data_IF_375286483800
#
_entry.id   IF_375286483800
#
_cell.length_a   1.000
_cell.length_b   1.000
_cell.length_c   1.000
_cell.angle_alpha   90.00
_cell.angle_beta   90.00
_cell.angle_gamma   90.00
#
_symmetry.space_group_name_H-M   'P 1'
#
loop_
_entity.id
_entity.type
_entity.pdbx_description
1 polymer ?
#
# COMPACT_ATOMS: atom_id res chain seq x y z
N UNK A 1 19.10 18.72 -6.07
CA UNK A 1 17.55 19.36 -5.73
C UNK A 1 16.73 18.46 -5.72
N UNK A 2 16.29 18.18 -4.51
CA UNK A 2 14.18 17.34 -4.50
C UNK A 2 13.07 18.18 -5.57
N UNK A 3 12.91 16.93 -5.91
CA UNK A 3 11.82 17.42 -6.53
C UNK A 3 10.33 16.20 -6.98
N UNK A 4 8.90 16.99 -6.77
CA UNK A 4 7.85 15.66 -6.54
C UNK A 4 6.94 16.47 -7.38
N UNK A 5 6.83 15.51 -8.65
CA UNK A 5 5.53 15.73 -9.41
C UNK A 5 4.35 14.79 -9.36
N UNK A 6 3.25 15.18 -9.81
CA UNK A 6 2.49 14.46 -10.00
C UNK A 6 1.65 14.37 -11.17
N UNK A 7 1.14 13.56 -11.97
CA UNK A 7 0.08 13.73 -13.14
C UNK A 7 -1.02 12.64 -12.44
N UNK A 8 -2.66 12.92 -13.02
CA UNK A 8 -3.31 12.30 -12.75
C UNK A 8 -4.56 12.64 -13.55
N UNK A 9 -4.87 11.61 -14.41
CA UNK A 9 -6.30 11.41 -15.06
C UNK A 9 -7.03 10.68 -14.58
N UNK A 10 -8.52 10.91 -15.08
CA UNK A 10 -9.79 9.85 -15.00
C UNK A 10 -10.67 9.43 -16.39
N UNK A 11 -9.46 10.12 -17.38
CA UNK A 11 -9.97 10.14 -18.91
C UNK A 11 -10.37 8.46 -19.26
N UNK A 12 -11.49 8.51 -19.77
CA UNK A 12 -12.32 6.87 -20.18
C UNK A 12 -11.42 6.42 -21.11
N UNK A 13 -10.86 7.38 -22.04
CA UNK A 13 -9.80 6.64 -23.29
C UNK A 13 -8.72 6.99 -23.03
N UNK A 14 -8.22 5.01 -22.79
CA UNK A 14 -6.72 4.83 -21.89
C UNK A 14 -5.68 5.79 -22.52
N UNK A 15 -5.39 6.15 -23.66
CA UNK A 15 -4.54 6.89 -24.83
C UNK A 15 -4.06 8.12 -24.21
N UNK A 16 -5.51 8.79 -23.99
CA UNK A 16 -5.79 10.51 -23.93
C UNK A 16 -5.13 10.03 -22.17
N UNK A 17 -5.88 9.27 -21.44
CA UNK A 17 -5.43 9.20 -19.74
C UNK A 17 -3.96 9.27 -19.54
N UNK A 18 -3.08 7.99 -20.67
CA UNK A 18 -1.89 8.27 -20.44
C UNK A 18 -0.72 9.57 -21.09
N UNK A 19 -1.36 10.27 -21.82
CA UNK A 19 -1.21 11.24 -22.31
C UNK A 19 -0.93 12.32 -21.68
N UNK A 20 -1.81 12.64 -20.90
CA UNK A 20 -2.64 13.53 -20.25
C UNK A 20 -1.25 13.85 -18.59
N UNK A 21 -1.53 12.41 -17.93
CA UNK A 21 -0.39 11.73 -17.22
C UNK A 21 0.93 12.10 -17.60
N UNK A 22 1.16 11.77 -18.64
CA UNK A 22 2.69 12.12 -19.11
C UNK A 22 3.17 13.17 -19.47
N UNK A 23 2.26 14.22 -19.65
CA UNK A 23 2.33 15.48 -20.34
C UNK A 23 2.44 16.26 -18.88
N UNK A 24 1.25 16.11 -18.34
CA UNK A 24 1.48 16.63 -16.68
C UNK A 24 3.30 16.68 -15.99
N UNK A 25 3.56 15.54 -15.71
CA UNK A 25 4.60 15.03 -14.73
C UNK A 25 6.09 15.34 -15.86
N UNK A 26 5.51 15.41 -17.48
CA UNK A 26 6.88 15.82 -18.39
C UNK A 26 7.11 17.46 -17.96
N UNK A 27 5.72 18.20 -18.40
CA UNK A 27 5.71 19.75 -17.96
C UNK A 27 6.81 20.28 -17.05
N UNK A 28 5.87 19.54 -15.61
CA UNK A 28 6.43 19.68 -14.11
C UNK A 28 7.54 19.57 -14.08
N UNK A 29 8.06 18.11 -14.66
CA UNK A 29 9.77 17.70 -13.88
C UNK A 29 10.44 19.65 -15.04
N UNK A 30 10.15 19.15 -15.96
CA UNK A 30 11.63 19.96 -17.07
C UNK A 30 12.52 19.32 -17.57
N UNK A 31 13.36 19.77 -17.15
CA UNK A 31 14.91 19.33 -17.55
C UNK A 31 14.95 17.98 -16.73
N UNK A 32 14.73 17.81 -15.13
CA UNK A 32 15.20 16.99 -14.58
C UNK A 32 14.82 15.75 -14.61
N UNK A 33 15.73 14.64 -14.22
CA UNK A 33 15.63 13.44 -14.11
C UNK A 33 14.37 12.58 -13.67
N UNK A 34 13.61 12.15 -14.57
CA UNK A 34 12.94 11.03 -13.44
C UNK A 34 13.65 10.00 -12.81
N UNK A 35 13.72 10.00 -11.00
CA UNK A 35 14.73 9.00 -10.34
C UNK A 35 13.85 8.04 -9.83
N UNK A 36 12.56 8.05 -9.42
CA UNK A 36 11.76 7.17 -8.79
C UNK A 36 10.30 7.88 -9.38
N UNK A 37 9.27 6.60 -8.99
CA UNK A 37 8.02 6.75 -8.97
C UNK A 37 7.03 5.93 -8.40
N UNK A 38 5.93 6.32 -8.31
CA UNK A 38 4.96 5.87 -7.47
C UNK A 38 3.53 5.99 -8.39
N UNK A 39 3.14 4.33 -9.28
CA UNK A 39 2.19 3.91 -10.01
C UNK A 39 0.88 3.56 -9.55
N UNK A 40 0.01 4.48 -9.43
CA UNK A 40 -1.48 3.91 -8.81
C UNK A 40 -2.58 4.19 -10.06
N UNK A 41 -3.09 3.34 -10.07
CA UNK A 41 -4.03 2.65 -11.50
C UNK A 41 -5.56 2.09 -10.32
N UNK A 42 -6.11 2.58 -11.48
CA UNK A 42 -7.58 1.37 -11.35
C UNK A 42 -7.67 0.49 -12.22
N UNK A 43 -7.66 -0.80 -11.27
CA UNK A 43 -8.01 -2.21 -11.51
C UNK A 43 -8.81 -2.44 -13.09
N UNK A 44 -9.21 -2.09 -13.65
CA UNK A 44 -10.12 -2.49 -14.99
C UNK A 44 -9.10 -1.45 -16.43
N UNK A 45 -8.32 -1.06 -15.85
CA UNK A 45 -7.45 -0.24 -17.45
C UNK A 45 -6.68 -1.68 -17.80
N UNK A 46 -6.07 -1.45 -19.35
CA UNK A 46 -5.02 -2.31 -19.35
C UNK A 46 -4.11 -2.04 -18.51
N UNK A 47 -3.58 -2.87 -17.88
CA UNK A 47 -2.15 -2.39 -16.81
C UNK A 47 -1.22 -2.80 -17.50
N UNK A 48 -1.07 -4.00 -18.05
CA UNK A 48 0.30 -3.35 -18.67
C UNK A 48 0.71 -2.81 -20.12
N UNK A 49 -0.45 -2.27 -20.76
CA UNK A 49 -0.36 -0.97 -21.09
C UNK A 49 0.27 0.08 -20.40
N UNK A 50 -0.26 0.20 -19.73
CA UNK A 50 0.06 1.72 -18.60
C UNK A 50 1.03 1.38 -17.92
N UNK A 51 1.64 0.31 -17.43
CA UNK A 51 2.72 -0.28 -16.92
C UNK A 51 3.89 0.49 -17.97
N UNK A 52 3.76 -0.10 -19.34
CA UNK A 52 4.82 -0.22 -20.42
C UNK A 52 4.82 1.59 -21.10
N UNK A 53 3.62 2.06 -21.00
CA UNK A 53 3.64 3.54 -21.58
C UNK A 53 4.27 4.17 -20.52
N UNK A 54 3.94 4.75 -19.16
CA UNK A 54 4.65 5.18 -18.11
C UNK A 54 6.43 4.59 -18.05
N UNK A 55 6.78 3.35 -18.23
CA UNK A 55 7.88 2.75 -18.25
C UNK A 55 8.88 3.26 -19.32
N UNK A 56 8.39 3.52 -20.55
CA UNK A 56 8.89 3.84 -21.92
C UNK A 56 8.64 5.36 -21.68
N UNK A 57 8.01 6.39 -21.30
CA UNK A 57 7.90 7.46 -21.15
C UNK A 57 9.36 8.04 -20.06
N UNK A 58 9.24 7.50 -19.32
CA UNK A 58 10.70 7.79 -18.32
C UNK A 58 12.04 6.68 -18.11
N UNK A 59 11.95 6.82 -19.08
CA UNK A 59 13.44 5.77 -19.45
C UNK A 59 14.36 5.45 -18.04
N UNK A 60 14.65 4.73 -17.12
CA UNK A 60 15.23 4.70 -16.27
C UNK A 60 15.10 4.90 -14.77
N UNK A 61 13.82 5.42 -14.92
CA UNK A 61 13.23 5.30 -13.31
C UNK A 61 12.83 4.38 -12.40
N UNK A 62 13.39 4.29 -11.07
CA UNK A 62 12.71 3.54 -10.42
C UNK A 62 11.09 3.06 -10.40
N UNK A 63 10.67 2.41 -10.98
CA UNK A 63 9.20 2.55 -10.75
C UNK A 63 8.81 1.18 -9.72
N UNK A 64 7.96 1.35 -8.96
CA UNK A 64 7.07 0.28 -7.95
C UNK A 64 5.27 1.26 -7.92
N UNK A 65 4.31 0.22 -7.74
CA UNK A 65 3.15 0.68 -7.70
C UNK A 65 2.57 -0.33 -7.18
N UNK A 66 0.89 -0.11 -7.65
CA UNK A 66 -0.44 -1.26 -7.09
C UNK A 66 -1.60 -0.43 -8.02
N UNK A 67 -2.55 -1.73 -8.14
CA UNK A 67 -3.95 -0.96 -8.22
C UNK A 67 -4.14 -0.69 -7.10
N UNK A 68 -5.67 -0.08 -6.97
CA UNK A 68 -6.05 0.95 -5.80
C UNK A 68 -7.02 1.11 -5.84
N UNK A 69 -8.35 1.23 -5.02
CA UNK A 69 -9.65 1.75 -4.92
C UNK A 69 -10.32 2.39 -4.83
N UNK A 70 -8.75 3.70 -5.26
CA UNK A 70 -9.44 5.15 -5.32
C UNK A 70 -7.85 5.93 -5.27
N UNK A 71 -7.64 7.09 -6.12
CA UNK A 71 -6.42 7.63 -6.29
C UNK A 71 -6.83 9.39 -5.75
N UNK A 72 -5.61 9.72 -5.04
CA UNK A 72 -5.93 10.82 -4.35
C UNK A 72 -4.66 11.72 -4.97
N UNK A 73 -4.65 13.19 -5.41
CA UNK A 73 -4.02 13.64 -5.59
C UNK A 73 -4.49 15.40 -5.76
N UNK A 74 -2.97 16.05 -5.54
CA UNK A 74 -2.98 17.59 -5.87
C UNK A 74 -3.47 18.03 -7.12
N UNK A 75 -3.86 16.86 -8.20
CA UNK A 75 -4.14 17.19 -9.83
C UNK A 75 -5.51 17.42 -9.68
N UNK A 76 -6.46 16.03 -9.35
CA UNK A 76 -7.42 15.99 -9.74
C UNK A 76 -8.19 15.58 -8.89
N UNK A 77 -7.50 15.56 -7.37
CA UNK A 77 -8.62 15.71 -6.17
C UNK A 77 -8.43 13.80 -6.18
N UNK A 78 -9.91 13.72 -5.99
CA UNK A 78 -10.31 12.27 -5.85
C UNK A 78 -10.90 11.32 -6.78
N UNK A 79 -10.96 10.51 -7.55
CA UNK A 79 -11.23 9.78 -8.69
C UNK A 79 -10.92 8.34 -8.44
N UNK A 80 -12.26 7.07 -8.37
CA UNK A 80 -12.27 5.72 -8.43
C UNK A 80 -11.83 5.10 -9.47
N UNK A 81 -11.98 5.92 -10.78
CA UNK A 81 -11.11 5.60 -12.25
C UNK A 81 -10.26 6.19 -12.74
N UNK A 82 -9.29 5.73 -12.51
CA UNK A 82 -7.82 7.12 -12.70
C UNK A 82 -6.35 5.92 -12.62
N UNK A 83 -5.45 7.05 -13.50
CA UNK A 83 -4.10 6.66 -13.31
C UNK A 83 -3.59 8.19 -12.83
N UNK A 84 -3.19 7.46 -11.26
CA UNK A 84 -2.05 8.60 -10.90
C UNK A 84 -0.85 8.14 -10.89
N UNK A 85 0.52 9.14 -11.20
CA UNK A 85 1.35 9.00 -11.12
C UNK A 85 2.66 10.11 -10.49
N UNK A 86 2.90 9.34 -9.32
CA UNK A 86 3.85 10.74 -8.68
C UNK A 86 5.28 10.42 -9.47
N UNK A 87 6.18 11.25 -9.79
CA UNK A 87 7.60 10.68 -9.60
C UNK A 87 8.40 12.43 -8.64
N UNK A 88 9.84 11.42 -8.32
CA UNK A 88 10.55 12.06 -7.72
C UNK A 88 11.82 12.25 -8.26
N UNK A 89 12.13 13.43 -8.30
CA UNK A 89 13.77 13.70 -8.70
C UNK A 89 14.57 14.29 -8.01
N UNK A 90 15.76 14.03 -8.28
CA UNK A 90 16.94 13.90 -7.07
C UNK A 90 18.43 13.48 -7.74
N UNK A 91 19.62 14.54 -7.85
CA UNK A 91 20.64 14.14 -7.96
C UNK A 91 21.75 13.60 -6.94
N UNK A 92 20.82 14.14 -5.47
CA UNK A 92 21.82 13.63 -4.53
C UNK A 92 21.04 12.16 -3.35
N UNK A 93 19.78 11.98 -3.82
CA UNK A 93 19.34 10.92 -3.63
C UNK A 93 18.99 9.91 -4.34
N UNK A 94 19.46 8.59 -3.80
CA UNK A 94 19.24 7.27 -4.31
C UNK A 94 17.68 6.86 -4.03
N UNK A 95 17.61 6.24 -5.34
CA UNK A 95 16.31 5.18 -4.95
C UNK A 95 16.64 4.02 -5.74
N UNK A 96 15.83 2.90 -4.77
CA UNK A 96 16.56 1.68 -5.54
C UNK A 96 14.92 1.00 -5.06
N UNK A 97 14.67 0.80 -6.35
CA UNK A 97 13.57 -0.37 -6.24
C UNK A 97 13.70 -1.90 -6.76
N UNK A 98 12.90 -2.99 -5.72
CA UNK A 98 12.93 -4.18 -5.99
C UNK A 98 11.71 -4.66 -5.51
N UNK A 99 11.91 -6.28 -6.09
CA UNK A 99 10.06 -6.84 -5.89
C UNK A 99 10.95 -8.13 -5.31
N UNK A 100 9.56 -8.66 -4.38
CA UNK A 100 9.55 -10.09 -3.77
C UNK A 100 8.40 -10.79 -4.52
N UNK A 101 8.20 -11.70 -5.27
CA UNK A 101 8.00 -12.58 -6.11
C UNK A 101 7.52 -13.33 -5.44
N UNK A 102 6.42 -14.15 -5.91
CA UNK A 102 5.36 -15.33 -5.02
C UNK A 102 5.53 -15.43 -3.89
N UNK A 103 5.39 -13.99 -3.24
CA UNK A 103 5.82 -14.28 -1.49
C UNK A 103 4.98 -14.39 -1.06
N UNK A 104 3.48 -15.31 -1.50
CA UNK A 104 2.21 -16.14 -1.10
C UNK A 104 3.13 -17.25 -0.63
N UNK A 105 4.25 -18.00 -1.15
CA UNK A 105 4.73 -19.13 -0.96
C UNK A 105 5.46 -19.10 0.43
N UNK A 106 6.12 -17.96 0.50
CA UNK A 106 7.00 -18.01 2.05
C UNK A 106 7.17 -15.97 2.15
N UNK A 107 6.37 -15.40 2.94
CA UNK A 107 6.60 -13.90 2.70
C UNK A 107 7.37 -13.76 3.01
N UNK A 108 7.91 -13.87 4.60
CA UNK A 108 9.54 -13.93 5.59
C UNK A 108 10.38 -13.77 4.40
N UNK A 109 10.72 -15.05 3.59
CA UNK A 109 12.30 -15.29 2.89
C UNK A 109 12.13 -14.50 2.03
N UNK A 110 11.04 -14.23 1.49
CA UNK A 110 11.06 -14.01 -0.11
C UNK A 110 11.11 -12.17 -0.07
N UNK A 111 10.05 -11.50 1.09
CA UNK A 111 10.72 -10.24 1.37
C UNK A 111 12.04 -9.64 1.98
N UNK A 112 12.75 -10.76 2.79
CA UNK A 112 13.86 -10.01 3.47
C UNK A 112 15.06 -10.38 2.38
N UNK A 113 14.74 -11.30 1.53
CA UNK A 113 15.35 -11.25 0.12
C UNK A 113 15.78 -9.86 -0.79
N UNK A 114 14.38 -9.80 -1.16
CA UNK A 114 14.10 -8.75 -1.99
C UNK A 114 15.42 -7.61 -1.27
N UNK A 115 14.49 -6.83 0.21
CA UNK A 115 15.20 -5.81 1.01
C UNK A 115 17.23 -5.97 0.81
N UNK A 116 17.15 -7.48 0.89
CA UNK A 116 18.90 -7.43 1.12
C UNK A 116 19.36 -6.99 -0.26
N UNK A 117 18.65 -7.22 -1.83
CA UNK A 117 18.99 -6.66 -2.48
C UNK A 117 19.13 -5.96 -3.06
N UNK A 118 18.06 -5.22 -2.58
CA UNK A 118 17.99 -3.61 -2.57
C UNK A 118 19.02 -2.77 -1.91
N UNK A 119 19.31 -3.02 -0.75
CA UNK A 119 20.67 -2.77 0.03
C UNK A 119 21.69 -2.65 -0.55
N UNK A 120 22.02 -4.18 -0.78
CA UNK A 120 23.41 -4.10 -1.43
C UNK A 120 23.66 -3.23 -2.71
N UNK A 121 22.45 -2.95 -3.60
CA UNK A 121 22.41 -2.10 -4.93
C UNK A 121 22.52 -0.88 -4.59
N UNK A 122 22.32 0.11 -3.30
CA UNK A 122 22.26 1.26 -3.03
C UNK A 122 23.95 1.43 -2.36
N UNK A 123 24.50 2.98 -2.88
CA UNK A 123 25.70 3.18 -2.91
C UNK A 123 25.41 4.13 -1.27
N UNK A 124 24.58 4.29 -0.69
CA UNK A 124 24.07 5.01 0.07
C UNK A 124 23.41 4.41 1.50
N UNK A 125 23.54 5.26 2.39
CA UNK A 125 22.76 4.43 3.61
C UNK A 125 21.10 4.64 3.67
N UNK A 126 20.45 3.85 3.41
CA UNK A 126 18.95 3.64 3.44
C UNK A 126 18.33 4.45 4.74
N UNK A 127 17.74 5.04 4.45
CA UNK A 127 16.55 5.87 5.71
C UNK A 127 14.97 5.51 5.32
N UNK A 128 14.40 5.35 4.43
CA UNK A 128 13.16 5.06 4.12
C UNK A 128 12.91 4.03 3.29
N UNK A 129 11.87 3.27 3.83
CA UNK A 129 11.01 2.08 2.70
C UNK A 129 9.89 2.63 2.50
N UNK A 130 9.47 2.41 0.95
CA UNK A 130 7.79 2.89 0.41
C UNK A 130 7.85 1.18 0.03
N UNK A 131 6.48 0.91 0.18
CA UNK A 131 6.34 -0.42 -0.09
C UNK A 131 4.85 -0.75 -0.20
N UNK A 132 4.67 -0.98 -1.15
CA UNK A 132 3.38 -1.51 -1.67
C UNK A 132 2.32 -3.12 -2.05
N UNK A 133 2.51 -4.24 -1.22
CA UNK A 133 2.23 -5.19 -1.13
C UNK A 133 0.59 -5.38 -1.61
N UNK A 134 0.65 -6.92 -1.95
CA UNK A 134 -0.53 -7.65 -2.38
C UNK A 134 -1.24 -7.94 -1.28
N UNK A 135 -2.86 -7.27 -1.00
CA UNK A 135 -3.27 -7.26 0.08
C UNK A 135 -4.36 -8.55 0.74
N UNK A 136 -4.56 -9.19 -0.31
CA UNK A 136 -5.16 -10.67 -0.29
C UNK A 136 -5.23 -12.34 0.80
N UNK A 137 -3.91 -12.02 0.02
CA UNK A 137 -2.88 -13.70 0.20
C UNK A 137 -2.03 -13.03 1.15
N UNK A 138 -1.46 -12.06 1.39
CA UNK A 138 -0.32 -11.91 2.26
C UNK A 138 -0.69 -11.06 3.70
N UNK A 139 -0.29 -11.16 4.52
CA UNK A 139 0.07 -10.62 5.78
C UNK A 139 0.76 -9.66 5.92
N UNK A 140 0.39 -8.20 5.83
CA UNK A 140 0.64 -7.06 5.79
C UNK A 140 1.55 -6.79 7.03
N UNK A 141 1.69 -7.57 8.11
CA UNK A 141 2.54 -7.72 9.32
C UNK A 141 3.55 -8.52 8.95
N UNK A 142 3.38 -9.76 8.37
CA UNK A 142 4.55 -10.61 8.09
C UNK A 142 5.41 -9.62 7.38
N UNK A 143 4.88 -9.14 6.44
CA UNK A 143 5.51 -8.07 5.38
C UNK A 143 6.64 -7.15 6.33
N UNK A 144 5.59 -6.21 6.98
CA UNK A 144 6.85 -5.48 8.22
C UNK A 144 7.73 -5.77 8.95
N UNK A 145 7.52 -7.55 9.57
CA UNK A 145 8.43 -7.75 10.63
C UNK A 145 9.36 -8.61 9.54
N UNK A 146 9.57 -9.24 8.53
CA UNK A 146 10.42 -9.19 7.39
C UNK A 146 11.24 -8.19 6.79
N UNK A 147 10.87 -6.93 6.98
CA UNK A 147 11.20 -5.93 6.48
C UNK A 147 12.31 -5.36 7.97
N UNK A 148 11.37 -4.83 8.91
CA UNK A 148 12.33 -4.58 9.88
C UNK A 148 13.70 -5.31 10.31
N UNK A 149 13.50 -6.97 9.79
CA UNK A 149 14.13 -8.07 10.47
C UNK A 149 15.30 -7.68 9.70
N UNK A 150 15.57 -6.65 8.62
CA UNK A 150 16.51 -6.64 7.32
C UNK A 150 17.18 -5.09 7.54
N UNK A 151 16.24 -4.41 7.47
CA UNK A 151 16.24 -3.18 8.10
C UNK A 151 16.79 -2.34 8.99
N UNK A 152 16.37 -3.07 10.21
CA UNK A 152 16.32 -2.87 11.95
C UNK A 152 14.69 -2.46 12.39
N UNK A 153 14.36 -2.41 13.28
CA UNK A 153 13.09 -2.65 14.22
C UNK A 153 12.67 -1.64 14.20
N UNK A 154 13.65 -0.17 13.93
CA UNK A 154 12.97 1.04 14.15
C UNK A 154 12.81 1.66 12.61
N UNK A 155 13.27 1.17 11.64
CA UNK A 155 13.70 1.69 10.45
C UNK A 155 11.95 2.22 9.46
N UNK A 156 11.98 3.78 9.44
CA UNK A 156 10.97 3.75 8.94
C UNK A 156 10.58 3.34 7.14
N UNK A 157 9.03 2.77 7.82
CA UNK A 157 8.63 1.87 6.33
C UNK A 157 6.83 2.41 6.29
N UNK A 158 6.43 2.89 5.08
CA UNK A 158 5.08 3.56 4.84
C UNK A 158 4.91 2.76 3.14
N UNK A 159 3.74 3.02 3.15
CA UNK A 159 2.50 2.46 1.92
C UNK A 159 1.88 2.15 2.31
N UNK A 160 1.04 1.30 1.61
CA UNK A 160 -0.29 1.11 1.65
C UNK A 160 -0.44 -0.18 0.80
N UNK A 161 -1.40 -1.09 0.80
CA UNK A 161 -1.60 -2.42 0.26
C UNK A 161 -2.29 -2.56 -0.93
N UNK A 162 -2.04 -3.77 -2.07
CA UNK A 162 -3.23 -3.07 -3.23
C UNK A 162 -4.66 -3.34 -3.15
N UNK A 163 -5.08 -2.83 -3.80
CA UNK A 163 -6.72 -2.75 -4.08
C UNK A 163 -7.06 -3.03 -5.50
N UNK A 164 -8.52 -3.58 -5.56
CA UNK A 164 -8.82 -3.98 -6.09
C UNK A 164 -10.36 -3.92 -6.73
N UNK A 165 -10.88 -2.85 -6.51
CA UNK A 165 -12.70 -1.77 -6.65
C UNK A 165 -13.50 -2.56 -5.43
N UNK A 166 -12.34 -2.91 -4.54
CA UNK A 166 -13.21 -3.81 -2.96
C UNK A 166 -13.87 -5.33 -3.69
N UNK A 167 -13.59 -5.35 -4.82
CA UNK A 167 -13.62 -7.00 -4.80
C UNK A 167 -13.09 -7.85 -4.19
N UNK A 168 -12.39 -7.98 -3.25
CA UNK A 168 -11.50 -9.11 -2.56
C UNK A 168 -11.07 -10.07 -3.70
N UNK A 169 -10.88 -10.26 -4.69
CA UNK A 169 -10.17 -11.45 -5.44
C UNK A 169 -9.11 -11.41 -5.74
N UNK A 170 -8.51 -10.35 -6.12
CA UNK A 170 -7.19 -10.13 -6.96
C UNK A 170 -6.48 -8.80 -6.79
N UNK A 171 -5.38 -8.60 -6.42
CA UNK A 171 -4.61 -7.30 -6.27
C UNK A 171 -3.98 -7.36 -7.62
N UNK A 172 -3.31 -6.26 -7.93
CA UNK A 172 -1.94 -5.90 -8.73
C UNK A 172 -0.60 -5.62 -8.33
N UNK A 173 0.51 -5.50 -8.55
CA UNK A 173 1.45 -4.59 -8.34
C UNK A 173 2.06 -4.06 -9.38
N UNK A 174 3.12 -3.06 -9.67
CA UNK A 174 3.78 -2.61 -10.76
C UNK A 174 5.25 -2.47 -10.21
N UNK A 175 6.06 -3.12 -10.88
CA UNK A 175 7.53 -2.90 -10.60
C UNK A 175 8.45 -2.58 -12.20
N UNK A 176 8.79 -1.18 -11.93
CA UNK A 176 9.68 -1.30 -13.57
C UNK A 176 7.92 -1.32 -14.58
N UNK A 177 8.23 -1.86 -15.91
CA UNK A 177 7.43 -1.93 -17.00
C UNK A 177 6.26 -3.20 -16.83
N UNK A 178 6.14 -3.62 -15.54
CA UNK A 178 5.81 -5.50 -15.27
C UNK A 178 4.76 -5.07 -14.50
N UNK A 179 3.60 -5.82 -14.38
CA UNK A 179 2.68 -6.14 -13.60
C UNK A 179 2.77 -7.48 -12.71
N UNK A 180 2.43 -7.30 -11.77
CA UNK A 180 3.21 -8.63 -10.78
C UNK A 180 1.81 -8.98 -9.94
N UNK A 181 1.54 -9.94 -9.48
CA UNK A 181 0.37 -10.56 -8.48
C UNK A 181 1.26 -11.32 -7.56
N UNK A 182 0.98 -11.39 -6.25
CA UNK A 182 1.59 -12.24 -5.23
C UNK A 182 2.79 -11.69 -4.76
N UNK A 183 2.80 -10.12 -4.88
CA UNK A 183 3.86 -9.56 -4.73
C UNK A 183 4.18 -8.70 -3.80
N UNK A 184 5.57 -8.16 -3.66
CA UNK A 184 5.85 -6.95 -2.36
C UNK A 184 7.07 -6.34 -3.22
N UNK A 185 6.69 -5.28 -4.30
CA UNK A 185 6.97 -4.04 -4.29
C UNK A 185 7.95 -3.26 -3.49
N UNK A 186 8.83 -2.96 -3.32
CA UNK A 186 9.50 -2.19 -2.28
C UNK A 186 10.32 -1.20 -2.98
N UNK A 187 10.66 0.00 -2.73
CA UNK A 187 11.56 1.22 -2.66
C UNK A 187 12.36 1.38 -1.48
N UNK A 188 13.42 1.25 -1.24
CA UNK A 188 14.24 2.57 -0.73
C UNK A 188 15.26 3.34 -1.04
N UNK A 189 14.84 4.29 -0.01
CA UNK A 189 14.96 5.81 -0.39
C UNK A 189 16.62 6.08 0.83
N UNK A 190 17.52 6.62 -0.05
CA UNK A 190 18.84 6.84 0.76
C UNK A 190 18.54 8.28 1.71
N UNK A 191 19.86 8.72 1.84
CA UNK A 191 20.38 9.82 2.38
C UNK A 191 20.96 10.86 0.83
N UNK A 192 20.54 12.35 0.63
CA UNK A 192 20.42 12.92 2.61
C UNK A 192 18.83 13.49 2.29
N UNK A 193 17.98 12.79 2.96
CA UNK A 193 16.44 12.79 3.23
C UNK A 193 16.73 12.98 4.35
N UNK A 194 15.64 14.10 4.55
CA UNK A 194 15.12 14.71 6.11
C UNK A 194 12.94 14.55 5.83
N UNK A 195 12.14 13.54 6.23
CA UNK A 195 11.50 13.25 6.32
C UNK A 195 10.41 13.27 7.75
N UNK A 196 8.96 13.84 7.79
CA UNK A 196 8.22 13.49 8.04
C UNK A 196 6.97 12.60 8.34
N UNK A 197 6.41 12.08 9.13
CA UNK A 197 4.97 11.58 8.63
C UNK A 197 3.76 11.39 10.00
N UNK A 198 2.63 11.62 9.39
CA UNK A 198 1.27 11.73 10.29
C UNK A 198 0.23 10.63 9.77
N UNK A 199 -0.24 10.54 10.62
CA UNK A 199 -1.49 9.28 9.97
C UNK A 199 -2.87 9.97 10.70
N UNK A 200 -3.92 9.75 10.16
CA UNK A 200 -5.17 10.38 10.25
C UNK A 200 -6.29 9.72 9.56
N UNK A 201 -7.14 8.78 10.22
CA UNK A 201 -7.92 8.01 9.96
C UNK A 201 -9.76 8.09 10.08
N UNK A 202 -10.09 9.21 10.15
CA UNK A 202 -11.30 10.00 10.42
C UNK A 202 -12.31 9.21 11.50
N UNK A 203 -11.51 8.24 12.00
CA UNK A 203 -12.56 7.42 12.98
C UNK A 203 -11.93 7.83 14.54
N UNK A 204 -13.32 8.21 15.41
CA UNK A 204 -13.10 8.20 16.66
C UNK A 204 -13.71 7.04 17.45
N UNK A 205 -12.71 6.76 18.53
CA UNK A 205 -13.02 5.44 19.50
C UNK A 205 -14.14 5.95 20.11
N UNK A 206 -15.02 5.04 20.16
CA UNK A 206 -16.29 4.73 20.87
C UNK A 206 -16.04 3.79 22.44
N UNK A 207 -16.63 4.48 23.66
CA UNK A 207 -16.11 4.71 24.58
C UNK A 207 -16.07 2.84 25.15
N UNK A 208 -15.90 1.93 24.33
CA UNK A 208 -15.80 0.66 24.58
C UNK A 208 -14.82 -0.01 24.40
N UNK A 209 -13.54 -0.49 25.27
CA UNK A 209 -12.48 -1.04 25.25
C UNK A 209 -12.86 -2.34 25.50
N UNK A 210 -12.22 -3.52 25.25
CA UNK A 210 -12.32 -5.04 24.55
C UNK A 210 -10.90 -5.61 24.46
N UNK A 211 -10.35 -6.29 25.56
CA UNK A 211 -8.84 -7.43 25.51
C UNK A 211 -9.48 -8.67 24.57
N UNK A 212 -9.26 -8.43 23.43
CA UNK A 212 -8.64 -9.93 22.52
C UNK A 212 -8.09 -10.94 23.58
N UNK A 213 -9.19 -12.24 24.03
CA UNK A 213 -8.39 -13.06 25.18
C UNK A 213 -8.14 -14.28 24.11
N UNK A 214 -8.69 -14.51 22.88
CA UNK A 214 -8.77 -15.79 21.70
C UNK A 214 -8.91 -15.20 20.27
N UNK A 215 -7.84 -15.38 19.85
CA UNK A 215 -7.41 -15.19 18.16
C UNK A 215 -6.51 -15.94 17.43
N UNK A 216 -6.56 -16.58 16.48
CA UNK A 216 -5.72 -17.76 15.61
C UNK A 216 -5.76 -17.04 14.31
N UNK A 217 -4.68 -16.26 13.69
CA UNK A 217 -4.10 -15.75 12.66
C UNK A 217 -5.06 -14.23 12.59
N UNK A 218 -5.64 -13.95 11.75
CA UNK A 218 -6.91 -13.13 11.57
C UNK A 218 -8.08 -13.21 11.90
N UNK A 219 -8.41 -14.56 12.72
CA UNK A 219 -9.64 -14.22 13.26
C UNK A 219 -10.07 -14.43 14.73
N UNK A 220 -10.62 -12.92 15.31
CA UNK A 220 -10.57 -13.10 16.80
C UNK A 220 -11.79 -13.95 17.02
N UNK A 221 -11.64 -14.90 17.93
CA UNK A 221 -12.90 -15.94 18.20
C UNK A 221 -13.30 -15.21 19.61
N UNK A 222 -12.34 -14.71 20.55
CA UNK A 222 -12.94 -14.07 21.96
C UNK A 222 -12.44 -12.66 22.63
N UNK A 223 -13.71 -11.73 23.00
CA UNK A 223 -12.86 -10.78 23.87
C UNK A 223 -13.90 -10.36 24.45
N UNK A 224 -12.76 -10.35 26.20
CA UNK A 224 -13.28 -9.99 27.67
C UNK A 224 -13.75 -11.40 27.96
N UNK A 225 -13.30 -12.78 27.43
CA UNK A 225 -13.52 -13.87 27.63
C UNK A 225 -14.80 -14.54 26.98
N UNK A 226 -15.58 -14.00 26.54
CA UNK A 226 -16.76 -13.98 25.55
C UNK A 226 -16.52 -14.43 24.03
N UNK A 227 -17.52 -14.75 23.13
CA UNK A 227 -17.02 -14.76 21.42
C UNK A 227 -17.13 -13.35 21.32
N UNK A 228 -16.36 -13.02 20.34
CA UNK A 228 -15.91 -11.86 19.75
C UNK A 228 -17.32 -11.20 18.87
N UNK A 229 -18.51 -12.00 18.47
CA UNK A 229 -19.86 -11.48 17.91
C UNK A 229 -20.52 -11.12 19.09
N UNK A 230 -20.93 -11.04 20.46
CA UNK A 230 -21.27 -9.92 21.49
C UNK A 230 -20.72 -8.98 21.41
N UNK A 231 -18.96 -8.42 21.18
CA UNK A 231 -18.91 -7.66 21.38
C UNK A 231 -19.45 -7.11 20.41
N UNK A 232 -19.37 -7.05 19.31
CA UNK A 232 -19.74 -6.99 18.18
C UNK A 232 -21.35 -6.06 18.05
N UNK A 233 -22.15 -7.21 18.32
CA UNK A 233 -23.59 -6.84 18.76
C UNK A 233 -24.16 -6.05 19.71
N UNK A 234 -23.12 -6.05 20.76
CA UNK A 234 -23.43 -4.80 21.66
C UNK A 234 -23.90 -3.43 20.86
N UNK A 235 -22.63 -3.48 19.94
CA UNK A 235 -22.46 -1.76 19.24
C UNK A 235 -23.48 -1.69 18.01
N UNK A 236 -23.11 -2.95 17.21
CA UNK A 236 -24.43 -2.71 15.89
C UNK A 236 -25.60 -3.07 15.78
N UNK A 237 -26.27 -3.43 17.23
CA UNK A 237 -27.42 -4.51 16.89
C UNK A 237 -27.13 -5.94 16.66
N UNK A 238 -28.40 -5.56 15.22
CA UNK A 238 -28.54 -6.76 14.46
C UNK A 238 -27.43 -6.93 13.80
N UNK A 239 -26.64 -8.12 13.67
CA UNK A 239 -25.17 -8.15 13.22
C UNK A 239 -25.80 -8.53 11.58
N UNK A 240 -27.10 -9.04 11.20
CA UNK A 240 -27.74 -9.30 9.92
C UNK A 240 -27.63 -8.56 9.44
N UNK A 241 -28.45 -7.16 9.70
CA UNK A 241 -28.73 -5.97 9.28
C UNK A 241 -27.44 -5.12 8.48
N UNK A 242 -26.40 -5.37 9.47
CA UNK A 242 -25.11 -4.66 9.34
C UNK A 242 -24.09 -5.63 8.13
N UNK A 243 -24.85 -6.69 7.94
CA UNK A 243 -23.77 -7.45 6.82
C UNK A 243 -22.97 -7.15 6.05
N UNK A 244 -21.76 -7.32 5.73
CA UNK A 244 -21.20 -6.47 4.51
C UNK A 244 -20.44 -5.48 4.56
N UNK A 245 -21.22 -4.54 5.97
CA UNK A 245 -20.81 -3.43 6.57
C UNK A 245 -19.36 -3.23 7.77
N UNK A 246 -18.99 -4.23 8.03
CA UNK A 246 -18.43 -4.56 9.17
C UNK A 246 -16.93 -3.35 8.94
N UNK A 247 -16.59 -3.64 7.67
CA UNK A 247 -15.58 -2.81 7.35
C UNK A 247 -15.62 -1.13 7.71
N UNK A 248 -16.93 -0.59 8.28
CA UNK A 248 -16.89 0.94 8.38
C UNK A 248 -16.94 0.74 9.81
N UNK A 249 -16.70 -0.09 10.72
CA UNK A 249 -16.61 -0.39 11.68
C UNK A 249 -15.38 -0.73 12.60
N UNK A 250 -14.50 -0.51 12.12
CA UNK A 250 -12.88 -1.13 12.25
C UNK A 250 -12.57 -1.21 14.19
N UNK A 251 -12.04 -2.39 14.32
CA UNK A 251 -10.76 -2.03 15.42
C UNK A 251 -10.45 -1.52 15.82
N UNK A 252 -9.96 -0.37 16.70
CA UNK A 252 -8.62 0.27 16.99
C UNK A 252 -7.87 -0.52 18.20
N UNK A 253 -6.95 -1.07 17.76
CA UNK A 253 -6.15 -1.91 18.61
C UNK A 253 -5.17 -0.98 19.28
N UNK A 254 -4.96 -1.10 20.56
CA UNK A 254 -4.44 0.04 21.50
C UNK A 254 -3.08 -1.08 21.95
N UNK A 255 -2.16 -0.83 21.66
CA UNK A 255 -0.72 -1.88 21.55
C UNK A 255 0.68 -1.09 22.00
N UNK A 256 1.23 -0.74 23.11
CA UNK A 256 2.32 -0.17 23.29
C UNK A 256 2.48 1.51 23.15
N UNK A 257 3.50 2.10 22.24
CA UNK A 257 3.62 3.52 21.70
C UNK A 257 2.54 3.99 20.62
N UNK A 258 1.87 2.91 19.98
CA UNK A 258 1.28 3.00 19.12
C UNK A 258 0.03 2.72 18.80
N UNK A 259 -1.48 3.19 18.50
CA UNK A 259 -2.26 2.40 18.47
C UNK A 259 -2.74 2.71 16.73
N UNK A 260 -3.20 1.38 16.46
CA UNK A 260 -4.01 1.02 14.99
C UNK A 260 -5.01 0.67 14.52
N UNK A 261 -5.76 0.52 13.21
CA UNK A 261 -7.01 0.47 12.79
C UNK A 261 -6.65 -1.17 12.37
N UNK A 262 -7.77 -2.05 12.02
CA UNK A 262 -7.93 -2.89 11.82
C UNK A 262 -9.48 -3.51 11.40
N UNK A 263 -9.95 -3.61 10.11
CA UNK A 263 -11.40 -3.14 9.32
C UNK A 263 -11.09 -4.86 9.36
N UNK A 264 -12.57 -4.93 10.06
CA UNK A 264 -13.38 -6.12 9.82
C UNK A 264 -14.30 -6.70 8.60
N UNK A 265 -13.69 -7.73 8.49
CA UNK A 265 -14.05 -8.07 6.76
C UNK A 265 -15.48 -8.75 6.73
N UNK A 266 -15.15 -9.40 7.47
CA UNK A 266 -16.61 -9.96 8.00
C UNK A 266 -17.29 -10.62 9.24
N UNK A 267 -18.16 -11.33 9.48
CA UNK A 267 -18.30 -11.97 11.26
C UNK A 267 -19.08 -13.22 10.65
N UNK A 268 -18.50 -14.27 11.67
CA UNK A 268 -18.81 -15.87 11.69
C UNK A 268 -20.02 -15.94 12.37
N UNK A 269 -21.42 -15.83 12.56
CA UNK A 269 -22.46 -16.45 13.60
C UNK A 269 -22.77 -17.38 13.35
N UNK A 270 -21.63 -18.15 12.99
CA UNK A 270 -21.84 -19.93 12.77
C UNK A 270 -21.27 -20.49 14.08
N UNK A 271 -20.36 -20.36 13.94
CA UNK A 271 -18.63 -20.09 14.91
C UNK A 271 -18.54 -18.86 16.46
N UNK A 272 -19.34 -17.79 16.18
CA UNK A 272 -19.30 -17.19 16.97
C UNK A 272 -18.08 -15.99 17.34
N UNK A 273 -17.53 -15.90 15.86
CA UNK A 273 -16.11 -14.97 15.71
C UNK A 273 -15.81 -14.03 14.76
#
# INVERSE_FOLDING_TARGET
MFKSVVGHSEDIELNDALADVISQCRSKLGDSPASAGFLFCWVGHDLPTVAQAIYTAFPGIQLIGATTDGELSSELVFSDTSIALQILSSDEIQFRATVARDAHEDTEARVAAAARQALGSLGHEARLCITFPESITLSGSAVVRALRGVLGETFPIFGGTAGDARRVEKTFQFFGGEVLTNSVPLMLISDPICFSSGRFSGWEPLDLAGTVTRAEGNVVHEINNRPAVEFFSRYLGNLHEVAGKYAEYPLIIEGGADSYQISVLSVDLTNNS
#
